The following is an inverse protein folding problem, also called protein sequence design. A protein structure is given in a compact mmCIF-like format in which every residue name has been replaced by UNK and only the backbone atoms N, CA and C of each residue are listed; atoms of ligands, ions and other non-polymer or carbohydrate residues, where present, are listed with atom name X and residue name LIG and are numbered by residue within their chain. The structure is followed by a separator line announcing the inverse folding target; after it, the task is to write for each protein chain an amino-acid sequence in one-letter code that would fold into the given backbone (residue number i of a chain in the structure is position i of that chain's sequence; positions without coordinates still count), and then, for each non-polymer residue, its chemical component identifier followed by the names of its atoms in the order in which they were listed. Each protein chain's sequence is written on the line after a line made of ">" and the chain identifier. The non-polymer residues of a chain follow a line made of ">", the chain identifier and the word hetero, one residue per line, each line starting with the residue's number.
data_IF_893576787315
#
_entry.id   IF_893576787315
#
_cell.length_a   1.000
_cell.length_b   1.000
_cell.length_c   1.000
_cell.angle_alpha   90.00
_cell.angle_beta   90.00
_cell.angle_gamma   90.00
#
_symmetry.space_group_name_H-M   'P 1'
#
loop_
_entity.id
_entity.type
_entity.pdbx_description
1 polymer ?
#
# COMPACT_ATOMS: atom_id res chain seq x y z
N UNK A 1 21.91 7.82 10.48
CA UNK A 1 20.56 7.20 9.65
C UNK A 1 21.53 6.71 8.41
N UNK A 2 20.57 5.54 8.10
CA UNK A 2 21.04 4.79 6.55
C UNK A 2 20.32 4.76 5.64
N UNK A 3 18.98 6.03 5.33
CA UNK A 3 18.29 5.63 4.43
C UNK A 3 17.25 4.94 4.25
N UNK A 4 17.58 3.98 5.32
CA UNK A 4 16.34 2.65 5.54
C UNK A 4 15.17 3.22 5.86
N UNK A 5 13.96 2.27 4.94
CA UNK A 5 12.65 2.37 4.70
C UNK A 5 11.87 2.19 6.65
N UNK A 6 10.93 2.97 6.73
CA UNK A 6 10.54 2.79 8.51
C UNK A 6 9.08 1.78 7.94
N UNK A 7 8.37 1.87 6.90
CA UNK A 7 7.05 2.00 6.23
C UNK A 7 6.95 2.43 4.59
N UNK A 8 5.66 2.07 4.26
CA UNK A 8 5.38 2.49 2.98
C UNK A 8 4.03 2.91 3.14
N UNK A 9 3.60 3.51 4.06
CA UNK A 9 2.07 3.67 4.54
C UNK A 9 1.43 4.77 3.64
N UNK A 10 0.00 4.53 3.50
CA UNK A 10 -0.49 5.77 2.46
C UNK A 10 -0.27 7.09 3.51
N UNK A 11 -0.16 8.22 3.18
CA UNK A 11 -0.40 9.43 4.14
C UNK A 11 -1.91 10.59 3.30
N UNK A 12 -2.73 10.01 4.36
CA UNK A 12 -4.05 11.22 3.84
C UNK A 12 -4.14 12.54 4.74
N UNK A 13 -3.92 13.61 3.84
CA UNK A 13 -3.95 14.88 4.52
C UNK A 13 -5.83 15.58 4.61
N UNK A 14 -6.57 15.02 5.76
CA UNK A 14 -7.61 15.44 6.13
C UNK A 14 -8.43 16.95 5.86
N UNK A 15 -7.37 16.96 6.43
CA UNK A 15 -7.23 19.21 6.83
C UNK A 15 -5.72 19.64 7.16
N UNK A 16 -5.98 21.16 7.31
CA UNK A 16 -4.62 21.78 6.90
C UNK A 16 -3.44 20.95 7.95
N UNK A 17 -3.90 20.47 8.90
CA UNK A 17 -3.31 20.33 10.13
C UNK A 17 -3.52 18.84 10.87
N UNK A 18 -4.55 17.91 9.67
CA UNK A 18 -5.29 16.76 10.48
C UNK A 18 -4.71 15.42 9.41
N UNK A 19 -3.68 14.09 9.56
CA UNK A 19 -3.29 13.43 8.33
C UNK A 19 -3.53 12.07 9.09
N UNK A 20 -3.99 11.04 8.25
CA UNK A 20 -4.14 9.64 8.85
C UNK A 20 -3.02 9.39 8.02
N UNK A 21 -1.85 7.93 8.66
CA UNK A 21 -1.14 7.89 8.24
C UNK A 21 -1.86 5.56 8.31
N UNK A 22 -1.91 5.33 7.03
CA UNK A 22 -2.52 4.06 6.70
C UNK A 22 -1.44 2.76 6.81
N UNK A 23 -0.66 2.10 7.04
CA UNK A 23 0.22 1.27 6.96
C UNK A 23 -0.60 0.16 6.35
N UNK A 24 0.08 -0.45 5.32
CA UNK A 24 -0.56 -1.70 5.20
C UNK A 24 0.00 -2.85 6.13
N UNK A 25 1.34 -2.36 6.25
CA UNK A 25 1.59 -4.04 7.11
C UNK A 25 2.75 -3.19 8.37
N UNK A 26 2.69 -3.41 9.10
CA UNK A 26 3.41 -3.46 10.54
C UNK A 26 3.13 -2.14 11.32
N UNK A 27 3.94 -1.85 12.01
CA UNK A 27 3.47 -0.11 13.27
C UNK A 27 4.62 0.38 13.20
N UNK A 28 3.91 2.12 12.93
CA UNK A 28 4.48 3.26 13.14
C UNK A 28 4.21 4.37 14.04
N UNK A 29 3.37 3.61 14.96
CA UNK A 29 2.89 4.89 15.52
C UNK A 29 3.70 4.96 17.13
N UNK A 30 4.46 4.24 17.40
CA UNK A 30 5.44 4.31 18.54
C UNK A 30 6.86 4.93 17.84
N UNK A 31 6.86 4.88 16.83
CA UNK A 31 8.14 5.36 16.27
C UNK A 31 7.73 6.77 15.81
N UNK A 32 6.68 6.89 15.44
CA UNK A 32 5.81 8.33 15.29
C UNK A 32 5.59 9.05 16.70
N UNK A 33 5.09 8.56 17.46
CA UNK A 33 5.74 8.88 19.03
C UNK A 33 7.20 9.67 19.57
N UNK A 34 7.71 8.33 19.19
CA UNK A 34 8.64 8.65 19.67
C UNK A 34 9.77 10.11 19.32
N UNK A 35 9.80 10.11 17.86
CA UNK A 35 10.20 11.33 16.83
C UNK A 35 9.67 12.61 18.34
N UNK A 36 8.06 12.32 17.92
CA UNK A 36 7.20 13.73 18.53
C UNK A 36 7.81 14.27 19.81
N UNK A 37 8.03 13.35 20.35
CA UNK A 37 8.27 13.97 22.16
C UNK A 37 9.80 15.19 22.14
N UNK A 38 10.35 14.73 21.23
CA UNK A 38 11.52 15.89 21.41
C UNK A 38 11.81 16.77 20.12
N UNK A 39 10.55 16.64 19.57
CA UNK A 39 10.46 17.60 18.52
C UNK A 39 10.20 18.83 18.57
N UNK A 40 9.86 19.40 19.66
CA UNK A 40 9.24 21.00 19.65
C UNK A 40 7.88 20.61 18.98
N UNK A 41 7.22 20.01 18.37
CA UNK A 41 6.13 20.31 17.27
C UNK A 41 4.86 19.75 18.57
N UNK A 42 3.87 20.87 18.55
CA UNK A 42 2.58 20.72 19.46
C UNK A 42 1.48 19.61 18.55
N UNK A 43 1.84 18.22 18.84
CA UNK A 43 0.93 16.96 17.65
C UNK A 43 0.91 16.13 18.46
N UNK A 44 -0.77 15.57 18.78
CA UNK A 44 -1.36 14.63 19.18
C UNK A 44 -1.32 13.36 18.34
N UNK A 45 -0.82 11.95 18.70
CA UNK A 45 -0.47 11.28 18.13
C UNK A 45 -1.26 9.50 18.23
N UNK A 46 -2.15 9.39 17.96
CA UNK A 46 -3.44 8.17 18.44
C UNK A 46 -3.42 7.26 17.09
N UNK A 47 -3.86 6.15 17.57
CA UNK A 47 -4.93 5.38 16.58
C UNK A 47 -6.55 5.57 16.83
N UNK A 48 -6.92 6.09 15.29
CA UNK A 48 -8.44 6.45 15.35
C UNK A 48 -8.96 4.96 15.45
N UNK A 49 -10.53 5.30 15.65
CA UNK A 49 -11.59 4.05 15.70
C UNK A 49 -11.93 3.96 14.04
N UNK A 50 -10.87 3.37 13.59
CA UNK A 50 -11.59 3.29 12.19
C UNK A 50 -11.72 1.75 11.50
N UNK A 51 -12.55 1.90 10.81
CA UNK A 51 -12.76 0.42 10.21
C UNK A 51 -12.81 0.52 8.60
N UNK A 52 -11.37 -0.17 8.09
CA UNK A 52 -11.17 0.27 6.40
C UNK A 52 -11.93 -0.85 5.87
N UNK A 53 -12.73 -0.52 4.76
CA UNK A 53 -13.55 -1.54 3.76
C UNK A 53 -12.77 -0.96 2.26
N UNK A 54 -12.29 -1.86 1.82
CA UNK A 54 -11.88 -1.50 0.38
C UNK A 54 -13.03 -2.25 -0.64
N UNK A 55 -13.55 -1.49 -2.05
CA UNK A 55 -13.68 -1.90 -3.16
C UNK A 55 -13.14 -2.00 -4.42
N UNK A 56 -12.59 -3.16 -4.91
CA UNK A 56 -11.60 -3.36 -5.87
C UNK A 56 -12.39 -3.94 -7.14
N UNK A 57 -11.85 -3.08 -8.46
CA UNK A 57 -12.02 -3.86 -9.44
C UNK A 57 -12.72 -2.98 -10.92
N UNK A 58 -12.55 -3.60 -12.24
CA UNK A 58 -13.26 -2.15 -13.06
C UNK A 58 -14.77 -1.61 -12.74
N UNK A 59 -15.31 -2.20 -12.08
CA UNK A 59 -16.60 -1.82 -11.77
C UNK A 59 -16.64 -1.41 -10.37
N UNK A 60 -15.70 -0.85 -9.81
CA UNK A 60 -15.52 0.30 -8.18
C UNK A 60 -16.18 1.63 -8.82
N UNK A 61 -15.62 2.10 -9.78
CA UNK A 61 -16.05 3.08 -9.59
C UNK A 61 -17.56 3.35 -10.07
N UNK A 62 -18.23 2.33 -10.58
CA UNK A 62 -19.79 2.68 -10.62
C UNK A 62 -20.38 2.41 -9.34
N UNK A 63 -19.55 1.45 -8.64
CA UNK A 63 -20.46 0.95 -7.53
C UNK A 63 -20.28 2.24 -6.66
N UNK A 64 -18.99 3.08 -6.25
CA UNK A 64 -18.98 4.16 -5.82
C UNK A 64 -19.67 5.40 -6.16
N UNK A 65 -19.78 5.74 -7.73
CA UNK A 65 -21.44 6.73 -7.80
C UNK A 65 -22.01 5.75 -7.81
N UNK A 66 -23.08 5.13 -7.42
CA UNK A 66 -23.99 4.61 -6.82
C UNK A 66 -24.34 4.80 -5.36
N UNK A 67 -23.04 4.41 -4.90
CA UNK A 67 -23.32 4.52 -3.32
C UNK A 67 -23.51 6.02 -2.87
N UNK A 68 -22.28 6.75 -3.72
CA UNK A 68 -22.42 8.27 -3.24
C UNK A 68 -23.00 9.15 -4.30
N UNK A 69 -24.02 8.60 -5.17
CA UNK A 69 -24.91 9.48 -5.72
C UNK A 69 -24.25 10.73 -6.89
N UNK A 70 -22.84 9.83 -7.25
CA UNK A 70 -21.92 11.24 -8.00
C UNK A 70 -20.73 11.76 -7.43
N UNK A 71 -21.07 12.03 -5.91
CA UNK A 71 -20.55 12.85 -5.20
C UNK A 71 -19.10 12.66 -5.15
N UNK A 72 -18.29 11.35 -5.73
CA UNK A 72 -17.10 11.53 -5.68
C UNK A 72 -16.20 11.02 -7.04
N UNK A 73 -17.08 11.32 -8.16
CA UNK A 73 -16.86 10.76 -9.44
C UNK A 73 -15.44 11.34 -10.01
N UNK A 74 -14.92 12.30 -9.70
CA UNK A 74 -14.07 13.10 -9.40
C UNK A 74 -12.58 12.75 -8.95
N UNK A 75 -13.08 12.16 -7.59
CA UNK A 75 -11.99 11.68 -6.96
C UNK A 75 -10.54 10.83 -7.66
N UNK A 76 -9.12 11.96 -7.63
CA UNK A 76 -7.94 11.43 -8.14
C UNK A 76 -7.76 10.41 -7.63
N UNK A 77 -6.60 9.86 -8.31
CA UNK A 77 -5.59 8.78 -7.76
C UNK A 77 -4.76 9.52 -6.58
N UNK A 78 -4.79 8.44 -5.18
CA UNK A 78 -4.32 8.84 -3.97
C UNK A 78 -4.83 10.33 -3.62
N UNK A 79 -5.95 10.25 -3.58
CA UNK A 79 -6.72 11.48 -2.76
C UNK A 79 -7.72 11.14 -1.88
N UNK A 80 -8.08 11.85 -1.01
CA UNK A 80 -8.63 11.27 0.27
C UNK A 80 -9.81 12.39 0.31
N UNK A 81 -11.06 12.01 0.22
CA UNK A 81 -11.89 13.70 1.09
C UNK A 81 -12.88 12.45 2.20
N UNK A 82 -13.15 13.61 3.00
CA UNK A 82 -14.09 13.21 4.40
C UNK A 82 -15.24 13.56 3.49
N UNK A 83 -16.41 12.21 3.84
CA UNK A 83 -17.80 12.63 3.63
C UNK A 83 -18.62 11.32 4.66
N UNK A 84 -19.82 11.33 4.20
CA UNK A 84 -20.87 10.27 4.97
C UNK A 84 -21.33 9.25 3.96
N UNK A 85 -21.83 7.90 4.14
CA UNK A 85 -22.75 7.27 3.33
C UNK A 85 -23.89 7.35 4.44
N UNK A 86 -25.47 7.26 3.71
CA UNK A 86 -26.45 7.14 5.48
C UNK A 86 -25.97 7.98 6.34
N UNK A 87 -25.80 9.14 6.19
CA UNK A 87 -25.34 9.99 7.96
C UNK A 87 -24.25 9.31 8.47
N UNK A 88 -23.82 8.31 7.94
CA UNK A 88 -22.50 7.40 8.42
C UNK A 88 -21.34 8.63 8.02
N UNK A 89 -20.33 8.72 9.45
CA UNK A 89 -19.49 9.97 8.39
C UNK A 89 -18.16 8.70 8.18
N UNK A 90 -17.19 8.96 7.05
CA UNK A 90 -16.26 8.43 6.51
C UNK A 90 -15.21 8.86 6.04
N UNK A 91 -14.06 8.50 5.77
CA UNK A 91 -13.23 8.99 4.74
C UNK A 91 -13.25 8.17 3.76
N UNK A 92 -13.02 8.57 2.14
CA UNK A 92 -13.10 8.14 1.16
C UNK A 92 -11.70 8.02 0.33
N UNK A 93 -11.03 7.33 -0.19
CA UNK A 93 -9.87 7.46 -0.35
C UNK A 93 -9.47 6.62 -1.75
N UNK A 94 -8.93 7.15 -3.14
CA UNK A 94 -8.97 6.15 -3.96
C UNK A 94 -7.43 5.67 -4.14
N UNK A 95 -7.24 5.14 -3.49
CA UNK A 95 -6.35 3.80 -2.89
C UNK A 95 -6.63 2.33 -3.16
N UNK A 96 -5.97 1.48 -2.52
CA UNK A 96 -6.11 0.01 -2.70
C UNK A 96 -4.70 -0.63 -3.21
N UNK A 97 -4.63 -2.13 -2.95
CA UNK A 97 -3.35 -2.83 -2.68
C UNK A 97 -3.82 -3.88 -3.47
N UNK A 98 -4.29 -3.60 -4.84
CA UNK A 98 -4.93 -5.13 -5.88
C UNK A 98 -4.56 -5.11 -7.00
N UNK A 99 -4.06 -3.76 -7.39
CA UNK A 99 -3.57 -3.36 -8.76
C UNK A 99 -4.90 -3.14 -9.93
N UNK A 100 -5.73 -2.93 -8.97
CA UNK A 100 -6.87 -2.86 -10.25
C UNK A 100 -7.38 -1.03 -9.73
N UNK A 101 -8.89 -0.77 -10.01
CA UNK A 101 -9.59 0.46 -9.93
C UNK A 101 -9.77 0.26 -8.57
N UNK A 102 -9.71 0.76 -7.35
CA UNK A 102 -9.85 0.60 -5.96
C UNK A 102 -10.50 1.69 -5.31
N UNK A 103 -11.01 1.63 -4.41
CA UNK A 103 -11.46 2.42 -3.24
C UNK A 103 -11.74 1.97 -1.82
N UNK A 104 -11.00 2.98 -0.46
CA UNK A 104 -11.47 2.71 0.86
C UNK A 104 -12.17 3.33 1.37
N UNK A 105 -12.89 2.87 1.98
CA UNK A 105 -13.71 3.78 2.91
C UNK A 105 -13.27 3.50 4.16
N UNK A 106 -13.17 4.28 5.08
CA UNK A 106 -12.41 4.34 6.17
C UNK A 106 -13.66 5.18 7.05
N UNK A 107 -14.59 3.85 7.84
CA UNK A 107 -15.66 3.88 8.63
C UNK A 107 -15.18 4.56 9.85
N UNK A 108 -15.52 5.83 10.44
CA UNK A 108 -15.45 6.56 11.89
C UNK A 108 -16.16 5.83 12.98
N UNK A 109 -16.45 4.96 12.76
CA UNK A 109 -17.29 4.17 13.89
C UNK A 109 -17.62 2.43 13.82
N UNK A 110 -16.77 1.96 13.99
CA UNK A 110 -16.64 0.46 14.31
C UNK A 110 -17.93 -0.57 14.21
N UNK A 111 -18.64 0.35 15.41
CA UNK A 111 -20.26 -0.07 15.56
C UNK A 111 -21.07 -0.34 14.55
N UNK A 112 -20.78 0.78 13.21
CA UNK A 112 -21.92 0.69 11.82
C UNK A 112 -21.25 -0.57 10.96
N UNK A 113 -19.92 -0.98 11.55
CA UNK A 113 -19.02 -1.28 10.11
C UNK A 113 -20.33 -2.64 9.07
N UNK A 114 -21.40 -3.06 9.98
CA UNK A 114 -21.91 -4.32 9.35
C UNK A 114 -23.00 -3.76 8.86
N UNK A 115 -23.60 -2.51 9.44
CA UNK A 115 -24.64 -1.61 8.26
C UNK A 115 -23.76 -1.60 7.11
N UNK A 116 -22.91 -0.75 7.08
CA UNK A 116 -22.00 -0.10 6.21
C UNK A 116 -21.36 -1.47 4.53
N UNK A 117 -21.02 -2.71 5.35
CA UNK A 117 -20.25 -3.46 4.99
C UNK A 117 -22.05 -4.19 3.78
N UNK A 118 -23.55 -4.34 5.00
CA UNK A 118 -24.35 -4.82 4.28
C UNK A 118 -24.97 -3.95 2.78
N UNK A 119 -24.65 -2.50 3.35
CA UNK A 119 -25.15 -1.52 2.66
C UNK A 119 -24.38 -1.63 0.88
N UNK A 120 -22.92 -1.45 1.21
CA UNK A 120 -21.99 -2.02 0.31
C UNK A 120 -22.43 -2.84 -0.59
N UNK A 121 -22.58 -4.40 -0.22
CA UNK A 121 -22.59 -5.60 -0.57
C UNK A 121 -23.98 -5.88 -1.42
N UNK A 122 -25.08 -5.15 -1.02
CA UNK A 122 -26.02 -5.50 -1.25
C UNK A 122 -25.93 -4.28 -2.75
N UNK A 123 -25.36 -3.19 -3.21
CA UNK A 123 -25.44 -1.92 -4.28
C UNK A 123 -24.23 -2.95 -5.25
N UNK A 124 -23.34 -3.64 -4.84
CA UNK A 124 -21.91 -4.53 -5.03
C UNK A 124 -22.55 -5.80 -6.21
N UNK A 125 -23.91 -6.57 -5.48
CA UNK A 125 -24.53 -7.65 -6.56
C UNK A 125 -25.44 -6.95 -8.03
N UNK A 126 -25.04 -5.75 -8.54
CA UNK A 126 -25.86 -5.07 -9.23
C UNK A 126 -24.84 -5.44 -10.25
N UNK A 127 -23.83 -4.88 -9.82
CA UNK A 127 -22.20 -5.53 -10.42
C UNK A 127 -21.33 -6.87 -10.53
N UNK A 128 -22.12 -8.20 -10.09
CA UNK A 128 -21.43 -9.04 -9.69
C UNK A 128 -20.57 -8.95 -8.95
N UNK A 129 -20.32 -8.17 -7.97
CA UNK A 129 -19.31 -7.99 -6.37
C UNK A 129 -19.45 -8.74 -6.24
N UNK A 130 -18.50 -9.36 -4.80
CA UNK A 130 -18.06 -10.34 -4.26
C UNK A 130 -17.25 -9.93 -3.16
N UNK A 131 -17.42 -10.94 -1.95
CA UNK A 131 -16.27 -10.91 -1.24
C UNK A 131 -15.18 -11.13 -1.19
N UNK A 132 -14.15 -10.84 -1.33
CA UNK A 132 -13.10 -11.49 -1.49
C UNK A 132 -11.87 -11.11 -0.51
N UNK A 133 -10.12 -11.87 -0.10
CA UNK A 133 -9.35 -11.90 0.89
C UNK A 133 -8.80 -11.07 -0.37
N UNK A 134 -7.91 -10.23 0.37
CA UNK A 134 -6.90 -10.30 -0.33
C UNK A 134 -5.41 -11.17 -1.10
N UNK A 135 -4.56 -10.88 -2.18
CA UNK A 135 -4.56 -11.38 -3.29
C UNK A 135 -2.99 -11.54 -3.53
N UNK A 136 -2.57 -12.45 -2.98
CA UNK A 136 -0.94 -11.65 -3.39
C UNK A 136 -0.29 -11.99 -4.29
N UNK A 137 -1.32 -12.36 -5.23
CA UNK A 137 -1.28 -12.88 -7.08
C UNK A 137 -1.43 -11.85 -7.62
N UNK A 138 -1.98 -10.77 -6.99
CA UNK A 138 -2.96 -10.16 -7.85
C UNK A 138 -2.02 -8.59 -7.09
N UNK A 139 -0.97 -8.57 -6.12
CA UNK A 139 0.01 -7.74 -6.14
C UNK A 139 1.21 -7.87 -6.41
N UNK A 140 1.44 -9.19 -7.10
CA UNK A 140 2.98 -9.16 -7.87
C UNK A 140 2.74 -9.23 -9.20
N UNK A 141 0.97 -9.55 -9.61
CA UNK A 141 1.12 -8.66 -11.65
C UNK A 141 0.86 -7.09 -11.45
N UNK A 142 0.56 -6.04 -10.03
CA UNK A 142 0.44 -5.04 -10.24
C UNK A 142 1.73 -4.59 -9.90
N UNK A 143 2.62 -5.14 -9.63
CA UNK A 143 4.01 -4.77 -9.24
C UNK A 143 3.45 -3.83 -8.01
N UNK A 144 2.60 -3.99 -6.86
CA UNK A 144 2.61 -4.25 -5.51
C UNK A 144 3.63 -4.65 -4.39
N UNK A 145 4.26 -3.43 -3.76
CA UNK A 145 4.73 -4.30 -2.48
C UNK A 145 4.42 -4.51 -1.30
N UNK A 146 5.19 -5.57 -0.50
CA UNK A 146 5.07 -5.81 1.01
C UNK A 146 5.49 -5.28 1.92
N UNK A 147 5.66 -4.53 2.91
CA UNK A 147 6.29 -3.98 3.72
C UNK A 147 6.35 -5.64 4.40
N UNK A 148 8.28 -6.28 4.57
CA UNK A 148 8.05 -7.17 5.62
C UNK A 148 7.63 -8.65 4.74
N UNK A 149 6.87 -8.49 3.74
CA UNK A 149 7.83 -9.23 2.77
C UNK A 149 8.47 -9.44 1.66
N UNK A 150 8.28 -8.29 1.04
CA UNK A 150 9.08 -8.07 -0.57
C UNK A 150 10.79 -7.25 0.57
N UNK A 151 10.36 -6.80 1.11
CA UNK A 151 11.14 -4.96 1.80
C UNK A 151 11.37 -5.18 3.33
N UNK A 152 12.31 -4.49 3.80
CA UNK A 152 12.11 -3.93 5.40
C UNK A 152 13.30 -2.98 5.37
N UNK A 153 13.33 -2.84 6.60
CA UNK A 153 14.23 -1.51 7.41
C UNK A 153 15.55 -1.76 6.64
N UNK A 154 16.19 -2.59 6.17
CA UNK A 154 17.23 -2.54 5.38
C UNK A 154 17.49 -1.89 4.11
N UNK A 155 16.30 -2.19 3.01
CA UNK A 155 15.88 -1.69 1.99
C UNK A 155 15.86 -0.15 2.27
N UNK A 156 16.63 0.61 0.92
CA UNK A 156 15.94 1.85 0.88
C UNK A 156 14.62 1.83 -0.31
N UNK A 157 14.18 3.70 -0.63
CA UNK A 157 13.64 3.58 -1.66
C UNK A 157 14.07 3.81 -2.78
N UNK A 158 15.44 3.77 -2.92
CA UNK A 158 15.80 3.24 -4.89
C UNK A 158 16.35 2.16 -4.57
N UNK A 159 16.52 1.55 -3.46
CA UNK A 159 16.47 -0.71 -3.46
C UNK A 159 15.36 -1.18 -4.41
N UNK A 160 14.20 -0.21 -3.66
CA UNK A 160 12.40 -0.84 -3.94
C UNK A 160 11.69 -0.21 -5.15
N UNK A 161 12.87 0.56 -6.12
CA UNK A 161 12.38 1.80 -7.40
C UNK A 161 11.51 2.15 -7.15
N UNK A 162 11.15 2.96 -5.57
CA UNK A 162 10.79 4.33 -4.99
C UNK A 162 11.71 5.41 -4.79
N UNK A 163 12.69 5.58 -5.73
CA UNK A 163 13.53 6.58 -5.93
C UNK A 163 12.41 7.79 -6.49
N UNK A 164 11.83 7.85 -7.11
CA UNK A 164 10.27 8.96 -7.79
C UNK A 164 9.66 9.39 -6.89
N UNK A 165 9.66 8.42 -5.86
CA UNK A 165 8.87 9.34 -4.54
C UNK A 165 9.71 10.28 -3.40
N UNK A 166 10.87 10.35 -3.74
CA UNK A 166 11.68 10.90 -2.72
C UNK A 166 12.30 12.18 -3.87
N UNK A 167 12.05 13.20 -2.90
CA UNK A 167 12.06 14.63 -3.27
C UNK A 167 13.32 15.12 -2.23
N UNK A 168 14.39 15.06 -2.96
CA UNK A 168 15.46 15.96 -2.30
C UNK A 168 15.92 17.01 -2.07
N UNK A 169 15.02 17.92 -3.03
CA UNK A 169 15.30 19.32 -3.73
C UNK A 169 13.96 19.97 -3.20
N UNK A 170 13.25 19.63 -1.71
CA UNK A 170 12.13 20.17 -1.33
C UNK A 170 12.87 21.07 -0.17
N UNK A 171 12.94 22.07 0.10
CA UNK A 171 12.62 23.30 1.25
C UNK A 171 12.49 22.22 2.73
N UNK A 172 11.83 21.57 2.68
CA UNK A 172 12.06 21.48 4.28
C UNK A 172 13.04 20.19 4.33
N UNK A 173 13.64 19.80 5.35
CA UNK A 173 14.17 18.77 5.66
C UNK A 173 13.12 17.61 6.15
N UNK A 174 14.12 16.63 6.09
CA UNK A 174 13.12 15.36 6.66
C UNK A 174 14.44 14.19 7.31
N UNK A 175 13.92 13.05 7.46
CA UNK A 175 14.55 11.92 8.43
C UNK A 175 15.29 11.36 7.19
N UNK A 176 16.67 11.04 7.22
CA UNK A 176 17.31 10.27 5.84
C UNK A 176 17.57 10.85 5.07
N UNK A 177 17.29 12.40 4.75
CA UNK A 177 17.96 13.05 3.63
C UNK A 177 19.18 12.82 3.16
N UNK A 178 20.15 13.58 4.00
CA UNK A 178 21.64 13.10 3.64
C UNK A 178 21.84 11.90 3.39
N UNK A 179 21.48 10.91 4.16
CA UNK A 179 21.56 9.83 3.65
C UNK A 179 21.34 9.00 2.42
N UNK A 180 19.94 9.52 1.86
CA UNK A 180 19.11 9.22 0.57
C UNK A 180 20.36 9.71 -0.78
N UNK A 181 20.80 11.27 -0.05
CA UNK A 181 21.42 11.56 -1.31
C UNK A 181 22.61 10.72 -1.99
N UNK A 182 23.24 10.41 -0.65
CA UNK A 182 24.44 9.23 -1.09
C UNK A 182 24.42 8.48 -1.18
N UNK A 183 23.31 7.75 -1.25
CA UNK A 183 22.75 6.76 -2.11
C UNK A 183 22.49 7.05 -3.62
N UNK A 184 21.54 7.87 -3.44
CA UNK A 184 21.46 8.33 -5.02
C UNK A 184 22.84 8.61 -5.77
N UNK A 185 23.71 9.30 -5.04
CA UNK A 185 25.21 9.64 -6.09
C UNK A 185 25.55 8.20 -5.94
N UNK A 186 25.98 7.17 -5.22
CA UNK A 186 26.63 5.82 -5.30
C UNK A 186 25.82 4.70 -6.19
N UNK A 187 24.49 5.44 -5.99
CA UNK A 187 23.31 4.08 -6.64
C UNK A 187 23.20 2.95 -5.77
N UNK A 188 22.03 2.45 -5.89
CA UNK A 188 22.00 1.20 -5.00
C UNK A 188 22.76 -0.08 -5.05
N UNK A 189 23.05 -1.00 -4.42
CA UNK A 189 23.82 -1.99 -4.32
C UNK A 189 22.84 -3.23 -4.98
N UNK A 190 21.28 -2.80 -4.64
CA UNK A 190 21.31 -4.53 -5.45
C UNK A 190 19.31 -3.65 -5.94
N UNK A 191 18.54 -4.14 -6.44
CA UNK A 191 17.05 -3.58 -6.92
C UNK A 191 16.28 -4.86 -6.67
N UNK A 192 15.38 -4.41 -6.39
CA UNK A 192 13.94 -4.98 -6.32
C UNK A 192 13.53 -4.97 -7.74
N UNK A 193 13.26 -6.38 -8.33
CA UNK A 193 12.82 -6.31 -9.74
C UNK A 193 11.57 -7.71 -9.81
N UNK A 194 10.56 -7.78 -11.07
CA UNK A 194 9.91 -8.29 -10.99
C UNK A 194 10.49 -9.15 -12.51
N UNK A 195 9.87 -10.26 -11.57
CA UNK A 195 10.53 -11.83 -12.65
C UNK A 195 9.76 -13.12 -13.36
N UNK A 196 9.83 -13.32 -14.07
CA UNK A 196 9.11 -14.71 -14.81
C UNK A 196 9.79 -15.82 -14.47
N UNK A 197 9.41 -17.05 -13.81
CA UNK A 197 10.20 -18.18 -13.66
C UNK A 197 9.10 -18.96 -14.23
N UNK A 198 10.15 -19.99 -15.64
CA UNK A 198 9.81 -21.53 -15.84
C UNK A 198 9.44 -22.34 -15.10
N UNK A 199 9.23 -23.50 -15.12
CA UNK A 199 8.71 -24.77 -14.77
C UNK A 199 7.32 -24.83 -14.59
N UNK A 200 6.85 -25.74 -13.32
CA UNK A 200 5.39 -26.44 -13.05
C UNK A 200 4.66 -24.92 -12.63
N UNK A 201 3.71 -24.51 -12.41
CA UNK A 201 3.14 -24.09 -11.77
C UNK A 201 3.03 -23.87 -10.31
N UNK A 202 3.46 -22.67 -10.00
CA UNK A 202 3.72 -22.43 -8.56
C UNK A 202 2.40 -22.09 -7.54
N UNK A 203 2.23 -23.11 -7.02
CA UNK A 203 0.42 -22.97 -6.31
C UNK A 203 0.88 -22.52 -4.71
N UNK A 204 2.22 -22.72 -4.19
CA UNK A 204 2.39 -22.67 -2.88
C UNK A 204 3.48 -21.61 -2.73
N UNK A 205 3.63 -20.70 -1.84
CA UNK A 205 4.91 -19.72 -1.74
C UNK A 205 5.84 -20.46 -1.09
N UNK A 206 7.00 -20.04 -1.58
CA UNK A 206 8.23 -20.90 -0.95
C UNK A 206 8.35 -20.36 0.81
N UNK A 207 8.73 -21.35 1.51
CA UNK A 207 9.08 -21.17 2.72
C UNK A 207 9.97 -20.50 3.52
N UNK A 208 11.33 -20.23 2.26
CA UNK A 208 12.06 -19.49 2.46
C UNK A 208 13.11 -19.20 1.33
N UNK A 209 12.71 -17.88 1.28
CA UNK A 209 13.70 -17.10 0.16
C UNK A 209 14.71 -18.15 -0.81
N UNK A 210 13.89 -18.31 -2.65
CA UNK A 210 14.81 -19.06 -2.61
C UNK A 210 15.92 -18.44 -3.52
N UNK A 211 17.52 -18.80 -3.41
CA UNK A 211 18.72 -18.07 -4.00
C UNK A 211 18.69 -17.75 -5.43
N UNK A 212 18.95 -17.10 -6.02
CA UNK A 212 19.00 -16.58 -7.27
C UNK A 212 20.47 -16.51 -7.58
N UNK A 213 21.07 -17.81 -8.81
CA UNK A 213 22.68 -17.56 -9.07
C UNK A 213 22.35 -17.26 -10.21
N UNK A 214 23.80 -17.04 -10.74
CA UNK A 214 24.42 -16.27 -12.26
C UNK A 214 24.68 -17.89 -12.60
N UNK A 215 25.11 -17.81 -13.90
CA UNK A 215 26.10 -19.29 -14.41
C UNK A 215 26.99 -19.23 -13.77
N UNK A 216 27.81 -18.76 -13.43
CA UNK A 216 29.16 -19.43 -12.17
C UNK A 216 28.59 -19.78 -11.09
N UNK A 217 27.27 -19.95 -10.60
CA UNK A 217 26.62 -20.57 -9.46
C UNK A 217 27.00 -19.58 -8.45
N UNK A 218 27.25 -18.38 -8.89
CA UNK A 218 27.71 -17.21 -7.07
C UNK A 218 26.07 -16.71 -7.24
N UNK A 219 25.81 -16.70 -5.90
CA UNK A 219 24.50 -16.27 -5.64
C UNK A 219 24.59 -14.42 -6.05
N UNK A 220 23.37 -14.07 -6.33
CA UNK A 220 23.30 -12.77 -7.35
C UNK A 220 22.03 -12.10 -6.67
N UNK A 221 21.02 -12.64 -5.89
CA UNK A 221 19.94 -12.53 -5.35
C UNK A 221 18.75 -13.12 -4.44
N UNK A 222 17.61 -13.26 -4.50
CA UNK A 222 16.89 -13.78 -3.69
C UNK A 222 15.30 -13.75 -4.40
N UNK A 223 14.54 -14.60 -4.78
CA UNK A 223 12.80 -14.72 -4.71
C UNK A 223 12.31 -14.43 -3.50
N UNK A 224 11.27 -13.34 -3.46
CA UNK A 224 10.92 -12.88 -1.99
C UNK A 224 8.97 -13.58 -1.84
N UNK A 225 9.07 -13.57 -3.52
CA UNK A 225 7.75 -14.10 -3.89
C UNK A 225 7.41 -14.69 -5.09
N UNK A 226 7.03 -15.79 -4.84
CA UNK A 226 6.67 -16.20 -6.12
C UNK A 226 5.34 -16.95 -6.58
N UNK A 227 4.50 -17.03 -7.19
CA UNK A 227 3.24 -18.04 -7.65
C UNK A 227 2.80 -17.90 -9.32
N UNK A 228 2.00 -18.96 -9.73
CA UNK A 228 1.85 -19.16 -10.83
C UNK A 228 0.67 -17.77 -11.09
N UNK A 229 0.76 -17.28 -11.79
CA UNK A 229 -0.42 -16.09 -12.13
C UNK A 229 -1.45 -16.73 -13.38
N UNK A 230 -3.15 -17.49 -13.34
CA UNK A 230 -3.52 -17.78 -13.40
C UNK A 230 -3.90 -16.52 -14.81
N UNK A 231 -4.27 -15.22 -14.99
CA UNK A 231 -4.49 -14.45 -15.18
C UNK A 231 -3.28 -14.29 -16.44
N UNK A 232 -1.98 -14.39 -16.02
CA UNK A 232 -0.78 -14.16 -17.15
C UNK A 232 -0.56 -15.77 -17.91
N UNK A 233 -0.75 -16.39 -17.86
CA UNK A 233 -0.60 -17.95 -17.21
C UNK A 233 0.79 -18.54 -17.32
N UNK A 234 1.40 -17.90 -16.45
CA UNK A 234 2.87 -17.73 -16.15
C UNK A 234 3.18 -17.86 -14.52
N UNK A 235 4.37 -18.56 -14.31
CA UNK A 235 5.04 -18.00 -12.83
C UNK A 235 5.68 -16.61 -12.55
N UNK A 236 5.09 -15.71 -11.74
CA UNK A 236 5.62 -14.44 -11.59
C UNK A 236 6.32 -14.40 -10.25
N UNK A 237 7.18 -13.53 -10.05
CA UNK A 237 7.79 -13.07 -8.37
C UNK A 237 8.55 -11.64 -8.48
#
# INVERSE_FOLDING_TARGET
>A
MNGGIINDACLLRLEEDKFWISPGDGDVILWLQGIAINSGMDVAIHEPDVSPLQISGPKSGKLIQKLFKGEHDDLGYYKAKQTSLEEIPMVIARTGWSGELSYELYLQDRKLRIKIFELKYAAAEEFNGRVIAPNIIRTIEGGLLSFGGDFGREHNPYTIGFGRLVNLDQEGDFIGKEALKVIKDEGPKEMLVGIELEGDPIIKAPENFWPVNNSDNKKIGRVSRAFFSPRLQKNIG
#
